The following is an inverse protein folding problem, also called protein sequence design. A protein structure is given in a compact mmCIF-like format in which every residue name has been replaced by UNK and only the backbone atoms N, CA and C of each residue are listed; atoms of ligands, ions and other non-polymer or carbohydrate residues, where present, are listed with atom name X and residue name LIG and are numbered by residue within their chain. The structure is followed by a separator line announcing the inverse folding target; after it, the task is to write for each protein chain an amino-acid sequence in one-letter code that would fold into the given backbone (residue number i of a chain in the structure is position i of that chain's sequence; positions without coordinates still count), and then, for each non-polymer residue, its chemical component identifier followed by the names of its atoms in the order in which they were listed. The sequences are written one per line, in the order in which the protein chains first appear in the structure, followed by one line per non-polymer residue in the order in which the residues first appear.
data_IF_711448259454
#
_entry.id   IF_711448259454
#
_cell.length_a   1.000
_cell.length_b   1.000
_cell.length_c   1.000
_cell.angle_alpha   90.00
_cell.angle_beta   90.00
_cell.angle_gamma   90.00
#
_symmetry.space_group_name_H-M   'P 1'
#
loop_
_entity.id
_entity.type
_entity.pdbx_description
1 polymer ?
#
# COMPACT_ATOMS: atom_id res chain seq x y z
N UNK A 1 -44.95 -25.02 22.19
CA UNK A 1 -44.60 -23.93 21.45
C UNK A 1 -43.79 -23.05 22.51
N UNK A 2 -42.55 -23.25 22.68
CA UNK A 2 -41.56 -22.86 23.49
C UNK A 2 -40.43 -22.01 22.74
N UNK A 3 -40.12 -20.63 22.90
CA UNK A 3 -39.49 -19.90 22.06
C UNK A 3 -38.27 -20.33 22.22
N UNK A 4 -37.36 -20.33 21.07
CA UNK A 4 -35.70 -20.31 20.91
C UNK A 4 -35.66 -18.66 20.53
N UNK A 5 -35.79 -17.45 21.49
CA UNK A 5 -34.61 -16.10 21.15
C UNK A 5 -33.49 -16.92 21.46
N UNK A 6 -32.66 -15.97 20.42
CA UNK A 6 -31.09 -16.17 20.74
C UNK A 6 -30.38 -17.20 19.59
N UNK A 7 -30.41 -16.38 18.59
CA UNK A 7 -29.27 -16.59 17.65
C UNK A 7 -28.87 -15.22 16.62
N UNK A 8 -29.32 -14.34 17.59
CA UNK A 8 -28.92 -13.03 16.92
C UNK A 8 -27.20 -13.31 17.58
N UNK A 9 -26.28 -14.36 17.49
CA UNK A 9 -24.75 -14.06 18.17
C UNK A 9 -24.24 -13.05 16.91
N UNK A 10 -24.49 -12.06 17.96
CA UNK A 10 -23.35 -10.61 17.70
C UNK A 10 -21.79 -11.23 17.30
N UNK A 11 -21.29 -11.23 16.49
CA UNK A 11 -20.00 -11.48 16.00
C UNK A 11 -19.31 -10.72 16.54
N UNK A 12 -18.76 -11.05 17.98
CA UNK A 12 -17.92 -9.83 19.05
C UNK A 12 -16.96 -10.40 17.90
N UNK A 13 -16.81 -8.53 17.38
CA UNK A 13 -15.29 -8.17 17.15
C UNK A 13 -14.01 -8.99 18.48
N UNK A 14 -13.18 -9.94 17.82
CA UNK A 14 -11.92 -10.22 18.52
C UNK A 14 -11.29 -9.16 18.84
N UNK A 15 -10.66 -9.11 19.87
CA UNK A 15 -9.78 -8.15 21.01
C UNK A 15 -8.75 -7.37 19.86
N UNK A 16 -8.33 -7.98 19.22
CA UNK A 16 -7.15 -7.62 18.14
C UNK A 16 -8.03 -7.01 16.94
N UNK A 17 -9.14 -7.38 16.33
CA UNK A 17 -10.02 -6.34 15.15
C UNK A 17 -10.21 -5.00 15.84
N UNK A 18 -10.67 -5.18 17.26
CA UNK A 18 -11.13 -3.75 18.00
C UNK A 18 -9.75 -3.25 18.03
N UNK A 19 -9.04 -3.29 18.81
CA UNK A 19 -7.33 -2.46 18.45
C UNK A 19 -7.00 -1.86 17.31
N UNK A 20 -6.99 -2.83 15.94
CA UNK A 20 -6.72 -2.72 15.08
C UNK A 20 -7.43 -1.31 14.09
N UNK A 21 -8.92 -1.22 14.23
CA UNK A 21 -10.08 -0.36 14.32
C UNK A 21 -9.66 1.15 15.00
N UNK A 22 -9.61 0.53 16.20
CA UNK A 22 -9.19 1.61 17.04
C UNK A 22 -7.85 2.52 16.36
N UNK A 23 -7.40 2.29 16.09
CA UNK A 23 -5.62 2.65 15.39
C UNK A 23 -5.87 3.47 14.07
N UNK A 24 -6.44 2.43 13.54
CA UNK A 24 -6.98 2.88 11.96
C UNK A 24 -8.19 4.35 12.11
N UNK A 25 -8.88 4.33 13.08
CA UNK A 25 -9.85 5.26 13.74
C UNK A 25 -9.00 6.44 13.81
N UNK A 26 -8.04 6.02 14.77
CA UNK A 26 -6.51 7.33 15.42
C UNK A 26 -6.33 7.89 14.17
N UNK A 27 -5.48 7.18 13.51
CA UNK A 27 -4.96 7.74 12.06
C UNK A 27 -5.55 8.16 11.24
N UNK A 28 -6.90 8.07 10.88
CA UNK A 28 -7.94 8.60 10.25
C UNK A 28 -8.48 10.02 10.71
N UNK A 29 -8.67 9.87 12.33
CA UNK A 29 -9.18 11.46 12.76
C UNK A 29 -8.00 11.94 13.13
N UNK A 30 -6.54 11.70 12.75
CA UNK A 30 -5.67 12.38 13.43
C UNK A 30 -5.28 13.52 11.45
N UNK A 31 -5.18 12.29 10.89
CA UNK A 31 -5.17 12.91 9.16
C UNK A 31 -6.10 14.21 8.63
N UNK A 32 -7.41 13.75 9.53
CA UNK A 32 -8.68 14.73 8.85
C UNK A 32 -8.52 16.06 9.46
N UNK A 33 -8.44 16.47 10.76
CA UNK A 33 -7.70 17.27 11.86
C UNK A 33 -6.54 18.01 10.86
N UNK A 34 -5.41 17.49 10.73
CA UNK A 34 -4.61 18.32 9.73
C UNK A 34 -4.65 18.93 8.61
N UNK A 35 -5.50 17.95 7.72
CA UNK A 35 -6.32 18.22 6.54
C UNK A 35 -6.53 19.29 6.69
N UNK A 36 -8.04 19.43 7.37
CA UNK A 36 -8.93 20.41 8.05
C UNK A 36 -7.97 21.60 8.42
N UNK A 37 -7.02 21.77 9.27
CA UNK A 37 -6.26 22.65 9.56
C UNK A 37 -5.45 23.36 8.16
N UNK A 38 -5.17 22.99 7.59
CA UNK A 38 -4.20 23.30 6.14
C UNK A 38 -5.38 23.44 5.26
N UNK A 39 -6.62 23.23 4.91
CA UNK A 39 -7.73 23.65 4.42
C UNK A 39 -7.73 24.92 4.26
N UNK A 40 -7.32 25.83 5.68
CA UNK A 40 -7.97 27.02 5.99
C UNK A 40 -7.03 27.70 5.59
N UNK A 41 -5.68 27.56 5.11
CA UNK A 41 -4.65 28.17 5.06
C UNK A 41 -5.03 28.78 3.50
N UNK A 42 -4.19 29.82 2.80
CA UNK A 42 -3.94 30.22 1.37
C UNK A 42 -3.94 29.10 0.73
N UNK A 43 -2.72 28.55 0.94
CA UNK A 43 -2.04 27.06 -0.31
C UNK A 43 -3.30 26.33 0.25
N UNK A 44 -4.24 26.04 0.92
CA UNK A 44 -5.31 25.08 0.73
C UNK A 44 -4.47 23.39 1.02
N UNK A 45 -5.18 22.46 1.38
CA UNK A 45 -5.07 21.06 0.82
C UNK A 45 -6.20 20.48 0.25
N UNK A 46 -5.34 19.45 -0.88
CA UNK A 46 -5.92 19.15 -1.40
C UNK A 46 -7.39 17.67 -1.20
N UNK A 47 -8.85 18.32 -1.80
CA UNK A 47 -9.48 17.32 -1.02
C UNK A 47 -9.64 15.68 -2.23
N UNK A 48 -9.04 15.96 -3.44
CA UNK A 48 -9.03 14.50 -4.01
C UNK A 48 -7.69 13.84 -3.16
N UNK A 49 -6.68 14.38 -2.64
CA UNK A 49 -5.23 14.03 -1.60
C UNK A 49 -6.53 12.88 -0.04
N UNK A 50 -7.43 14.02 0.28
CA UNK A 50 -8.40 13.58 1.58
C UNK A 50 -9.41 12.31 1.11
N UNK A 51 -10.00 12.13 -0.05
CA UNK A 51 -10.62 11.29 -0.80
C UNK A 51 -9.70 10.00 -0.97
N UNK A 52 -8.68 10.36 -1.81
CA UNK A 52 -7.47 9.07 -1.42
C UNK A 52 -7.43 8.84 -0.16
N UNK A 53 -6.99 8.91 0.82
CA UNK A 53 -6.55 8.83 1.99
C UNK A 53 -7.79 8.22 2.75
N UNK A 54 -9.26 8.49 2.89
CA UNK A 54 -10.65 7.55 3.03
C UNK A 54 -10.53 7.02 2.47
N UNK A 55 -10.43 6.46 1.09
CA UNK A 55 -10.48 5.53 0.39
C UNK A 55 -9.85 4.36 0.80
N UNK A 56 -8.56 4.52 0.99
CA UNK A 56 -7.81 3.68 1.77
C UNK A 56 -8.10 3.28 2.88
N UNK A 57 -8.41 4.17 3.81
CA UNK A 57 -8.78 3.87 5.20
C UNK A 57 -10.19 2.81 4.91
N UNK A 58 -11.02 3.20 4.37
CA UNK A 58 -12.09 2.21 4.44
C UNK A 58 -11.82 0.90 3.86
N UNK A 59 -10.89 0.74 2.80
CA UNK A 59 -10.74 -0.55 1.94
C UNK A 59 -9.35 -0.97 3.43
N UNK A 60 -8.44 -0.49 4.33
CA UNK A 60 -8.17 -1.32 5.06
C UNK A 60 -9.37 -1.52 6.61
N UNK A 61 -10.16 -0.92 6.44
CA UNK A 61 -11.52 -1.42 7.61
C UNK A 61 -12.18 -2.64 7.08
N UNK A 62 -12.41 -2.66 5.56
CA UNK A 62 -13.56 -3.82 5.15
C UNK A 62 -12.00 -4.90 5.76
N UNK A 63 -10.55 -4.81 4.86
CA UNK A 63 -9.49 -5.91 4.92
C UNK A 63 -9.70 -6.44 6.20
N UNK A 64 -9.17 -5.41 7.54
CA UNK A 64 -9.13 -6.35 8.76
C UNK A 64 -10.65 -6.65 9.70
N UNK A 65 -11.81 -6.54 9.03
CA UNK A 65 -12.90 -6.95 9.61
C UNK A 65 -13.23 -8.40 8.74
N UNK A 66 -13.50 -9.57 9.65
CA UNK A 66 -14.06 -10.45 8.57
C UNK A 66 -15.33 -10.75 8.39
N UNK A 67 -15.96 -10.32 9.16
CA UNK A 67 -17.38 -9.79 9.02
C UNK A 67 -18.10 -9.66 8.05
N UNK A 68 -16.93 -8.55 6.58
CA UNK A 68 -17.13 -8.11 6.11
C UNK A 68 -16.93 -8.59 4.23
N UNK A 69 -15.77 -9.83 4.60
CA UNK A 69 -16.04 -10.50 3.78
C UNK A 69 -17.09 -11.28 3.01
N UNK A 70 -16.83 -11.19 1.96
CA UNK A 70 -17.99 -11.56 0.87
C UNK A 70 -17.42 -12.96 0.67
N UNK A 71 -17.02 -14.12 1.67
CA UNK A 71 -16.16 -15.34 1.90
C UNK A 71 -16.96 -15.75 2.75
N UNK A 72 -17.00 -16.89 3.11
CA UNK A 72 -16.85 -18.26 4.71
C UNK A 72 -15.69 -17.66 5.12
N UNK A 73 -15.96 -17.80 6.85
CA UNK A 73 -14.72 -17.33 7.74
C UNK A 73 -14.14 -18.98 7.31
N UNK A 74 -12.94 -18.49 7.40
CA UNK A 74 -11.85 -19.62 6.88
C UNK A 74 -11.82 -19.97 5.68
N UNK A 75 -12.79 -19.50 4.77
CA UNK A 75 -12.41 -19.86 2.64
C UNK A 75 -10.54 -18.58 2.73
N UNK A 76 -9.99 -19.94 1.81
CA UNK A 76 -8.64 -19.16 1.42
C UNK A 76 -9.03 -18.40 0.42
N UNK A 77 -10.09 -17.94 -0.22
CA UNK A 77 -10.55 -17.50 -0.81
C UNK A 77 -10.99 -15.72 -0.36
N UNK A 78 -11.16 -15.62 1.31
CA UNK A 78 -11.44 -14.81 1.98
C UNK A 78 -10.14 -14.30 2.59
N UNK A 79 -9.52 -14.88 2.73
CA UNK A 79 -7.36 -14.48 3.23
C UNK A 79 -7.21 -13.96 1.40
N UNK A 80 -7.04 -14.34 0.61
CA UNK A 80 -6.67 -13.63 -0.71
C UNK A 80 -7.30 -12.37 -0.90
N UNK A 81 -9.16 -12.35 -0.65
CA UNK A 81 -9.41 -10.81 -0.88
C UNK A 81 -8.71 -9.82 -0.07
N UNK A 82 -8.50 -10.14 1.65
CA UNK A 82 -7.94 -9.63 2.45
C UNK A 82 -6.59 -9.19 2.41
N UNK A 83 -5.80 -10.50 1.36
CA UNK A 83 -4.38 -9.93 0.93
C UNK A 83 -4.33 -8.42 0.12
N UNK A 84 -4.89 -8.53 -0.89
CA UNK A 84 -5.56 -7.85 -2.60
C UNK A 84 -5.70 -6.15 -1.79
N UNK A 85 -6.79 -5.93 -0.64
CA UNK A 85 -6.85 -4.49 0.03
C UNK A 85 -5.59 -4.66 0.71
N UNK A 86 -5.14 -5.29 1.96
CA UNK A 86 -4.18 -4.91 2.32
C UNK A 86 -2.79 -4.48 1.77
N UNK A 87 -2.51 -5.16 1.02
CA UNK A 87 -1.37 -5.54 -0.06
C UNK A 87 -1.11 -4.43 -1.10
N UNK A 88 -2.34 -3.97 -1.64
CA UNK A 88 -2.53 -3.48 -2.40
C UNK A 88 -3.36 -2.50 -2.70
N UNK A 89 -4.81 -2.60 -2.50
CA UNK A 89 -5.29 -1.56 -2.85
C UNK A 89 -5.69 -0.47 -1.78
N UNK A 90 -5.74 -0.51 -0.10
CA UNK A 90 -5.84 0.13 1.18
C UNK A 90 -4.10 1.15 0.94
N UNK A 91 -3.36 0.83 0.49
CA UNK A 91 -1.78 1.37 0.58
C UNK A 91 -1.66 2.63 -0.98
N UNK A 92 -2.78 1.82 -2.18
CA UNK A 92 -2.72 3.41 -2.95
C UNK A 92 -3.43 4.32 -2.44
N UNK A 93 -4.33 4.55 -1.72
CA UNK A 93 -5.37 5.12 -1.35
C UNK A 93 -4.55 6.14 -0.42
N UNK A 94 -3.94 5.77 1.10
CA UNK A 94 -3.30 6.05 1.55
C UNK A 94 -1.93 6.68 1.81
N UNK A 95 -1.00 6.54 0.36
CA UNK A 95 -0.11 6.99 -0.12
C UNK A 95 -0.30 7.96 -0.87
N UNK A 96 -1.25 8.24 -1.75
CA UNK A 96 -1.84 8.96 -2.93
C UNK A 96 -2.30 10.20 -1.90
N UNK A 97 -2.88 9.67 -0.47
CA UNK A 97 -3.44 11.10 0.32
C UNK A 97 -1.98 11.69 0.88
N UNK A 98 -0.77 11.75 0.48
CA UNK A 98 0.30 12.30 0.86
C UNK A 98 0.54 12.63 2.13
N UNK A 99 0.66 11.71 3.10
CA UNK A 99 0.54 11.88 4.69
C UNK A 99 1.65 12.62 5.47
N UNK A 100 2.67 12.19 4.66
CA UNK A 100 4.26 12.29 4.87
C UNK A 100 3.77 14.11 4.66
N UNK A 101 3.77 14.39 3.37
CA UNK A 101 3.61 16.14 3.31
C UNK A 101 2.53 16.33 4.54
N UNK A 102 1.81 16.17 4.76
CA UNK A 102 0.39 16.86 5.65
C UNK A 102 1.47 17.02 6.72
N UNK A 103 2.07 15.76 6.98
CA UNK A 103 2.78 15.62 8.62
C UNK A 103 3.98 16.85 8.60
N UNK A 104 4.62 17.46 7.49
CA UNK A 104 5.98 17.92 7.55
C UNK A 104 5.36 19.75 7.09
N UNK A 105 3.76 19.61 6.71
CA UNK A 105 2.93 21.21 6.79
C UNK A 105 2.67 21.30 8.19
N UNK A 106 2.37 20.29 8.87
CA UNK A 106 1.72 20.25 10.07
C UNK A 106 2.10 20.37 11.35
N UNK A 107 3.92 20.43 11.28
CA UNK A 107 4.98 20.11 12.37
C UNK A 107 5.72 21.53 12.32
N UNK A 108 6.29 21.66 13.71
CA UNK A 108 7.04 22.98 13.45
C UNK A 108 8.50 22.89 12.65
N UNK A 109 9.37 23.58 12.16
CA UNK A 109 10.15 23.23 11.23
C UNK A 109 11.13 22.65 12.03
N UNK A 110 11.65 22.81 13.29
CA UNK A 110 12.60 21.96 14.17
C UNK A 110 12.46 20.42 13.82
N UNK A 111 11.23 20.16 14.03
CA UNK A 111 10.31 18.47 14.25
C UNK A 111 10.42 18.30 12.86
N UNK A 112 10.46 19.27 11.63
CA UNK A 112 10.23 18.95 10.14
C UNK A 112 11.45 18.67 9.71
N UNK A 113 12.39 19.28 10.11
CA UNK A 113 14.06 19.00 9.93
C UNK A 113 14.37 17.83 10.29
N UNK A 114 13.86 17.32 11.49
CA UNK A 114 13.98 15.73 11.76
C UNK A 114 13.47 14.90 10.88
N UNK A 115 12.28 14.90 10.74
CA UNK A 115 11.61 13.77 10.07
C UNK A 115 12.43 13.76 8.75
N UNK A 116 12.79 15.15 7.99
CA UNK A 116 13.80 14.72 6.55
C UNK A 116 14.98 14.40 6.96
N UNK A 117 15.88 14.12 7.78
CA UNK A 117 16.86 14.08 8.49
C UNK A 117 16.50 12.21 8.47
N UNK A 118 15.97 11.96 8.71
CA UNK A 118 15.15 10.50 8.67
C UNK A 118 15.03 9.60 7.61
N UNK A 119 14.22 10.74 6.67
CA UNK A 119 13.78 10.17 5.49
C UNK A 119 15.41 10.35 4.08
N UNK A 120 16.54 10.76 4.97
CA UNK A 120 17.55 11.19 4.32
C UNK A 120 18.64 10.27 4.72
N UNK A 121 18.29 9.26 5.64
CA UNK A 121 19.34 8.25 6.49
C UNK A 121 19.36 7.17 5.30
N UNK A 122 20.51 6.20 5.46
CA UNK A 122 20.83 4.99 4.68
C UNK A 122 20.06 3.86 4.87
N UNK A 123 18.91 3.89 5.88
CA UNK A 123 17.93 2.82 5.99
C UNK A 123 16.91 3.33 5.35
N UNK A 124 16.25 4.41 5.06
CA UNK A 124 15.37 5.16 4.16
C UNK A 124 15.76 4.85 2.47
N UNK A 125 16.62 5.08 2.09
CA UNK A 125 17.25 5.08 1.01
C UNK A 125 17.33 3.68 0.50
N UNK A 126 17.61 2.79 1.65
CA UNK A 126 18.03 1.52 0.78
C UNK A 126 16.32 0.54 0.57
N UNK A 127 15.64 1.16 2.01
CA UNK A 127 14.13 1.06 1.67
C UNK A 127 13.35 1.31 0.47
N UNK A 128 13.75 2.73 0.20
CA UNK A 128 13.06 3.88 -1.06
C UNK A 128 13.89 2.62 -2.56
N UNK A 129 14.76 1.89 -2.17
CA UNK A 129 15.20 1.25 -3.93
C UNK A 129 13.94 0.49 -4.48
N UNK A 130 13.65 0.88 -5.38
CA UNK A 130 12.31 0.22 -6.18
C UNK A 130 12.76 -1.52 -5.99
N UNK A 131 14.08 -1.83 -6.09
CA UNK A 131 14.19 -3.52 -6.11
C UNK A 131 13.69 -3.94 -4.29
N UNK A 132 14.38 -3.55 -3.94
CA UNK A 132 14.06 -3.15 -2.27
C UNK A 132 12.38 -3.27 -1.95
N UNK A 133 11.79 -2.70 -3.06
CA UNK A 133 10.15 -2.08 -2.58
C UNK A 133 9.78 -4.11 -3.11
N UNK A 134 10.06 -3.98 -4.64
CA UNK A 134 9.48 -5.08 -5.44
C UNK A 134 10.21 -6.32 -4.69
N UNK A 135 11.26 -6.86 -3.93
CA UNK A 135 11.65 -7.96 -3.29
C UNK A 135 10.50 -8.13 -2.17
N UNK A 136 10.30 -6.65 -1.04
CA UNK A 136 9.07 -7.18 -0.01
C UNK A 136 7.92 -7.46 -0.34
N UNK A 137 7.55 -6.74 -1.68
CA UNK A 137 5.95 -7.10 -2.06
C UNK A 137 6.09 -8.67 -2.95
N UNK A 138 6.55 -8.69 -3.90
CA UNK A 138 6.77 -10.08 -4.83
C UNK A 138 7.74 -11.15 -3.81
N UNK A 139 8.48 -11.15 -2.85
CA UNK A 139 9.31 -11.79 -2.41
C UNK A 139 8.17 -12.05 -0.96
N UNK A 140 7.34 -11.67 -0.54
CA UNK A 140 6.72 -11.47 0.67
C UNK A 140 5.39 -12.40 0.28
N UNK A 141 4.69 -12.36 -1.39
CA UNK A 141 4.15 -13.52 -1.70
C UNK A 141 4.57 -15.18 -1.99
N UNK A 142 6.10 -14.90 -2.53
CA UNK A 142 6.75 -15.81 -2.94
C UNK A 142 7.02 -17.19 -1.16
N UNK A 143 7.21 -16.54 -0.12
CA UNK A 143 7.40 -16.57 1.47
C UNK A 143 6.49 -17.31 1.85
N UNK A 144 4.90 -16.73 1.85
CA UNK A 144 3.71 -16.78 2.10
C UNK A 144 3.32 -18.42 1.61
N UNK A 145 3.63 -18.29 0.01
CA UNK A 145 2.43 -19.30 -0.64
C UNK A 145 3.61 -20.26 -1.05
N UNK A 146 4.79 -20.49 -0.84
CA UNK A 146 5.98 -21.47 -1.42
C UNK A 146 6.65 -22.48 -0.35
N UNK A 147 6.11 -21.55 0.99
CA UNK A 147 6.46 -22.17 2.20
C UNK A 147 5.36 -22.30 2.94
N UNK A 148 5.76 -23.06 4.38
CA UNK A 148 4.72 -23.39 4.90
C UNK A 148 4.53 -22.14 5.89
N UNK A 149 4.98 -21.23 5.92
CA UNK A 149 4.49 -20.03 6.74
C UNK A 149 3.22 -19.55 6.33
N UNK A 150 2.29 -19.61 5.34
CA UNK A 150 0.44 -19.69 5.66
C UNK A 150 -0.06 -20.51 6.46
N UNK A 151 0.25 -21.90 6.47
CA UNK A 151 -0.06 -22.72 7.30
C UNK A 151 0.19 -22.39 8.68
N UNK A 152 1.49 -21.93 9.25
CA UNK A 152 2.11 -21.22 10.37
C UNK A 152 1.35 -20.39 10.86
N UNK A 153 0.87 -19.06 9.70
CA UNK A 153 -0.64 -18.17 10.21
C UNK A 153 -1.42 -18.79 10.39
N UNK A 154 -2.13 -19.71 10.17
CA UNK A 154 -3.89 -20.36 10.42
C UNK A 154 -3.80 -20.90 11.70
N UNK A 155 -2.10 -20.74 12.60
CA UNK A 155 -2.40 -21.50 13.62
C UNK A 155 -1.67 -20.80 15.07
N UNK A 156 -1.07 -19.42 14.20
CA UNK A 156 -0.19 -19.01 15.18
C UNK A 156 -0.62 -17.16 14.86
N UNK A 157 -1.83 -16.60 15.64
CA UNK A 157 -2.18 -14.74 15.72
C UNK A 157 -1.53 -13.74 15.53
N UNK A 158 -0.06 -14.05 16.17
CA UNK A 158 0.96 -13.25 16.05
C UNK A 158 1.71 -13.43 14.73
N UNK A 159 1.68 -14.26 14.44
CA UNK A 159 2.04 -14.71 12.89
C UNK A 159 1.42 -14.13 12.02
N UNK A 160 0.16 -14.23 11.87
CA UNK A 160 -0.96 -13.99 10.97
C UNK A 160 -0.71 -12.37 10.92
N UNK A 161 -1.10 -11.56 11.84
CA UNK A 161 -0.75 -10.14 12.19
C UNK A 161 0.72 -9.78 11.87
N UNK A 162 1.80 -10.23 11.88
CA UNK A 162 3.12 -9.98 11.14
C UNK A 162 2.73 -9.76 9.98
N UNK A 163 2.82 -10.48 8.70
CA UNK A 163 2.21 -10.86 7.69
C UNK A 163 0.95 -9.78 7.35
N UNK A 164 -0.03 -9.77 7.93
CA UNK A 164 -0.78 -8.20 7.16
C UNK A 164 0.36 -7.29 7.45
N UNK A 165 0.62 -7.02 8.68
CA UNK A 165 1.57 -5.39 9.26
C UNK A 165 2.88 -5.56 7.62
N UNK A 166 3.42 -6.99 7.86
CA UNK A 166 4.08 -6.42 6.29
C UNK A 166 3.79 -6.33 5.18
N UNK A 167 1.89 -6.88 4.65
CA UNK A 167 1.78 -6.88 3.20
C UNK A 167 1.51 -5.31 3.64
N UNK A 168 0.87 -4.84 4.44
CA UNK A 168 0.57 -3.32 4.51
C UNK A 168 1.76 -1.99 4.00
N UNK A 169 2.54 -2.75 5.16
CA UNK A 169 4.05 -2.11 5.14
C UNK A 169 4.56 -2.04 3.66
N UNK A 170 4.44 -3.57 2.92
CA UNK A 170 5.27 -3.08 1.84
C UNK A 170 4.51 -3.07 0.45
N UNK A 171 3.50 -2.94 0.49
CA UNK A 171 2.17 -2.30 -0.31
C UNK A 171 2.60 -0.24 -0.43
N UNK A 172 2.75 -0.15 1.00
CA UNK A 172 2.77 1.31 1.01
C UNK A 172 3.94 2.12 0.74
N UNK A 173 4.80 0.99 0.93
CA UNK A 173 6.23 1.34 0.28
C UNK A 173 5.97 0.95 -1.32
N UNK A 174 5.83 0.05 -2.01
CA UNK A 174 5.66 -0.44 -2.70
C UNK A 174 4.76 1.02 -4.03
N UNK A 175 3.24 0.91 -3.44
CA UNK A 175 2.99 2.48 -4.11
C UNK A 175 3.92 3.72 -3.82
N UNK A 176 4.31 3.90 -2.65
CA UNK A 176 4.97 5.13 -2.20
C UNK A 176 6.55 5.63 -3.42
N UNK A 177 6.94 4.37 -3.73
CA UNK A 177 8.37 4.26 -4.71
C UNK A 177 7.95 4.45 -6.25
N UNK A 178 6.67 3.94 -6.41
CA UNK A 178 6.11 3.83 -7.80
C UNK A 178 5.07 5.04 -8.23
N UNK A 179 4.27 5.24 -7.38
CA UNK A 179 3.46 6.45 -7.84
C UNK A 179 3.40 7.41 -6.44
N UNK A 180 4.29 7.52 -5.09
CA UNK A 180 4.38 8.28 -4.19
C UNK A 180 3.86 9.96 -4.29
N UNK A 181 3.33 10.66 -3.68
CA UNK A 181 3.67 12.37 -3.88
C UNK A 181 3.95 12.60 -3.16
N UNK A 182 4.85 11.89 -1.70
CA UNK A 182 5.61 12.50 -0.75
C UNK A 182 6.72 12.31 -1.47
N UNK A 183 7.74 13.54 -0.52
CA UNK A 183 8.87 13.59 -0.68
C UNK A 183 10.49 12.27 -0.87
N UNK A 184 10.78 12.09 -1.73
CA UNK A 184 11.48 10.81 -1.96
C UNK A 184 13.72 11.46 -2.84
N UNK A 185 13.88 11.61 -1.98
CA UNK A 185 15.14 12.43 -2.37
C UNK A 185 15.86 12.07 -3.21
N UNK A 186 15.87 10.63 -3.79
CA UNK A 186 16.52 9.68 -4.60
C UNK A 186 15.55 8.36 -5.70
N UNK A 187 14.38 9.39 -5.67
CA UNK A 187 13.47 8.97 -6.29
C UNK A 187 13.90 8.09 -7.61
N UNK A 188 13.87 6.92 -8.15
CA UNK A 188 14.23 6.38 -9.68
C UNK A 188 13.92 7.22 -10.78
N UNK A 189 13.92 7.10 -12.05
CA UNK A 189 13.41 7.65 -13.12
C UNK A 189 12.32 7.29 -13.34
N UNK A 190 10.89 7.59 -14.16
CA UNK A 190 10.35 6.80 -14.41
C UNK A 190 10.38 5.91 -15.22
N UNK A 191 11.24 5.98 -16.40
CA UNK A 191 11.55 4.27 -16.72
C UNK A 191 11.88 3.17 -16.54
N UNK A 192 12.41 3.25 -14.83
CA UNK A 192 13.13 2.51 -14.33
C UNK A 192 11.65 2.06 -13.31
N UNK A 193 11.19 2.78 -12.88
CA UNK A 193 9.75 2.95 -12.09
C UNK A 193 9.02 1.63 -13.01
N UNK A 194 8.53 1.93 -14.19
CA UNK A 194 7.69 1.38 -15.54
C UNK A 194 8.14 0.29 -15.23
N UNK A 195 9.56 -0.56 -15.34
CA UNK A 195 10.22 -1.48 -15.61
C UNK A 195 9.78 -2.08 -14.19
N UNK A 196 9.97 -1.83 -13.07
CA UNK A 196 9.43 -2.39 -11.67
C UNK A 196 8.60 -2.79 -11.49
N UNK A 197 7.56 -2.28 -12.09
CA UNK A 197 6.32 -2.35 -12.33
C UNK A 197 5.59 -3.75 -13.11
N UNK A 198 6.09 -3.29 -14.31
CA UNK A 198 5.98 -4.34 -15.02
C UNK A 198 6.78 -5.72 -14.45
N UNK A 199 8.05 -5.97 -13.60
CA UNK A 199 8.15 -6.80 -12.96
C UNK A 199 7.37 -7.47 -11.73
N UNK A 200 7.17 -6.57 -11.17
CA UNK A 200 5.71 -6.81 -10.15
C UNK A 200 4.49 -7.52 -11.14
N UNK A 201 3.99 -7.15 -11.84
CA UNK A 201 2.92 -7.28 -12.34
C UNK A 201 3.11 -9.02 -13.18
N UNK A 202 4.37 -9.03 -13.81
CA UNK A 202 4.85 -10.62 -14.15
C UNK A 202 5.06 -11.67 -12.93
N UNK A 203 5.38 -10.77 -12.01
CA UNK A 203 5.85 -11.76 -10.90
C UNK A 203 4.32 -12.38 -10.40
N UNK A 204 3.34 -11.29 -9.89
CA UNK A 204 1.95 -11.19 -9.23
C UNK A 204 1.18 -12.33 -10.14
N UNK A 205 1.20 -12.29 -11.77
CA UNK A 205 0.54 -13.18 -12.24
C UNK A 205 1.15 -14.37 -12.70
N UNK A 206 2.76 -14.75 -12.55
CA UNK A 206 2.99 -15.85 -12.33
C UNK A 206 2.67 -16.59 -11.20
N UNK A 207 2.85 -16.06 -9.61
CA UNK A 207 2.26 -16.58 -8.83
C UNK A 207 1.01 -16.91 -8.17
N UNK A 208 0.19 -16.32 -9.13
CA UNK A 208 -1.07 -16.38 -9.03
C UNK A 208 -1.67 -17.59 -10.11
N UNK A 209 -0.77 -17.57 -11.13
CA UNK A 209 -0.97 -19.30 -12.50
C UNK A 209 -0.39 -20.01 -11.72
N UNK A 210 0.42 -20.33 -11.00
CA UNK A 210 1.20 -21.25 -10.10
C UNK A 210 0.05 -21.75 -9.04
N UNK A 211 -0.57 -20.72 -8.10
CA UNK A 211 -1.34 -21.07 -7.05
C UNK A 211 -2.32 -21.46 -7.73
N UNK A 212 -3.03 -21.37 -8.88
CA UNK A 212 -4.51 -21.84 -9.73
C UNK A 212 -3.78 -23.34 -9.56
N UNK A 213 -2.85 -23.60 -10.97
CA UNK A 213 -2.16 -24.92 -10.99
C UNK A 213 -1.76 -25.78 -10.04
N UNK A 214 -1.71 -25.29 -8.86
CA UNK A 214 -1.16 -26.00 -7.51
C UNK A 214 0.24 -26.45 -7.78
N UNK A 215 0.63 -25.61 -8.38
CA UNK A 215 2.19 -26.19 -8.63
C UNK A 215 3.46 -25.58 -7.82
N UNK A 216 4.06 -26.00 -6.70
CA UNK A 216 4.71 -25.90 -5.98
C UNK A 216 4.41 -24.83 -4.62
N UNK A 217 3.25 -24.79 -4.66
CA UNK A 217 2.51 -24.11 -3.10
C UNK A 217 2.27 -24.89 -2.56
N UNK A 218 2.34 -24.51 -0.73
CA UNK A 218 2.05 -24.86 0.03
C UNK A 218 1.58 -24.77 1.26
N UNK A 219 -0.24 -24.91 0.09
CA UNK A 219 -1.45 -24.47 0.67
C UNK A 219 -2.09 -25.26 0.60
N UNK A 220 -2.19 -25.84 2.34
CA UNK A 220 -3.53 -27.08 2.37
C UNK A 220 -4.89 -27.09 2.41
N UNK A 221 -5.75 -26.51 1.18
CA UNK A 221 -6.64 -26.09 0.86
C UNK A 221 -7.19 -26.55 -0.16
N UNK A 222 -8.78 -26.81 -0.31
CA UNK A 222 -9.15 -27.87 -1.19
C UNK A 222 -9.17 -27.02 -2.40
N UNK A 223 -8.93 -27.61 -3.80
CA UNK A 223 -8.62 -27.38 -5.22
C UNK A 223 -9.48 -26.14 -5.81
N UNK A 224 -10.82 -26.03 -5.92
CA UNK A 224 -11.67 -25.28 -5.61
C UNK A 224 -11.86 -23.55 -4.69
N UNK A 225 -11.40 -23.74 -3.39
CA UNK A 225 -10.57 -22.33 -3.27
C UNK A 225 -9.40 -21.98 -3.79
N UNK A 226 -8.59 -22.80 -3.49
CA UNK A 226 -7.11 -22.40 -4.44
C UNK A 226 -7.32 -21.77 -5.72
N UNK A 227 -8.36 -22.25 -6.59
CA UNK A 227 -8.29 -21.80 -8.04
C UNK A 227 -8.75 -20.42 -7.89
N UNK A 228 -9.64 -20.38 -7.35
CA UNK A 228 -10.80 -18.96 -6.62
C UNK A 228 -9.95 -18.21 -6.36
N UNK A 229 -9.16 -18.28 -5.09
CA UNK A 229 -8.15 -17.59 -5.06
C UNK A 229 -6.68 -16.75 -6.05
N UNK A 230 -6.13 -17.98 -7.01
CA UNK A 230 -5.42 -17.80 -7.73
C UNK A 230 -6.02 -16.84 -8.92
N UNK A 231 -7.51 -16.68 -9.37
CA UNK A 231 -8.29 -16.06 -10.24
C UNK A 231 -8.49 -15.44 -9.55
N UNK A 232 -8.68 -14.34 -8.42
CA UNK A 232 -8.91 -13.57 -7.60
C UNK A 232 -7.56 -12.70 -7.75
N UNK A 233 -6.42 -13.55 -7.63
CA UNK A 233 -5.23 -12.91 -7.26
C UNK A 233 -4.66 -12.16 -9.15
N UNK A 234 -5.11 -13.07 -9.93
CA UNK A 234 -4.87 -12.72 -10.93
C UNK A 234 -5.59 -11.53 -11.94
N UNK A 235 -7.01 -11.19 -11.55
CA UNK A 235 -8.03 -10.39 -11.66
C UNK A 235 -7.56 -8.97 -10.92
N UNK A 236 -7.80 -9.26 -9.50
CA UNK A 236 -7.56 -8.13 -8.79
C UNK A 236 -6.28 -7.51 -8.66
N UNK A 237 -5.66 -8.60 -8.72
CA UNK A 237 -3.64 -8.08 -8.94
C UNK A 237 -4.23 -6.92 -9.94
N UNK A 238 -4.52 -7.83 -11.38
CA UNK A 238 -4.36 -6.91 -12.59
C UNK A 238 -5.06 -5.31 -12.15
N UNK A 239 -6.03 -5.31 -11.86
CA UNK A 239 -6.77 -4.00 -11.29
C UNK A 239 -6.31 -3.06 -10.86
N UNK A 240 -5.56 -3.59 -9.64
CA UNK A 240 -4.93 -2.64 -8.46
C UNK A 240 -3.63 -2.02 -8.88
N UNK A 241 -2.75 -3.42 -9.92
CA UNK A 241 -1.54 -2.56 -10.39
C UNK A 241 -1.99 -1.52 -12.03
N UNK A 242 -3.02 -2.00 -12.73
CA UNK A 242 -2.94 -0.72 -13.58
C UNK A 242 -3.65 0.40 -12.84
N UNK A 243 -4.33 0.50 -11.45
CA UNK A 243 -4.43 1.73 -11.05
C UNK A 243 -3.32 2.21 -10.54
N UNK A 244 -2.31 1.32 -9.99
CA UNK A 244 -0.83 2.19 -9.55
C UNK A 244 -0.71 2.93 -10.59
N UNK A 245 -0.48 1.94 -11.98
CA UNK A 245 0.03 2.66 -13.27
C UNK A 245 -0.41 4.10 -13.73
N UNK A 246 -1.57 4.02 -13.40
CA UNK A 246 -2.45 5.02 -14.19
C UNK A 246 -2.37 6.33 -12.54
N UNK A 247 -2.00 5.80 -11.63
CA UNK A 247 -1.49 6.80 -10.41
C UNK A 247 0.11 7.44 -10.85
N UNK A 248 1.06 6.37 -11.52
CA UNK A 248 2.60 6.69 -11.79
C UNK A 248 2.11 7.66 -12.89
N UNK A 249 1.07 7.90 -13.56
CA UNK A 249 1.20 9.03 -15.21
C UNK A 249 0.66 9.98 -14.52
N UNK A 250 -0.49 9.72 -13.47
CA UNK A 250 -1.21 11.44 -13.32
C UNK A 250 -0.11 12.16 -12.22
N UNK A 251 1.04 11.23 -11.39
CA UNK A 251 1.27 12.08 -10.36
C UNK A 251 2.92 12.01 -11.28
N UNK A 252 3.11 11.98 -12.62
CA UNK A 252 4.53 12.19 -13.06
C UNK A 252 4.35 13.99 -13.77
N UNK A 253 5.59 14.41 -13.40
CA UNK A 253 5.73 15.79 -13.84
C UNK A 253 7.08 15.95 -14.69
N UNK A 254 7.35 16.28 -15.72
CA UNK A 254 8.34 16.11 -16.62
C UNK A 254 9.29 17.05 -15.68
N UNK A 255 10.44 16.53 -15.64
CA UNK A 255 11.68 17.28 -15.30
C UNK A 255 11.69 18.67 -16.57
N UNK A 256 11.29 19.56 -15.86
CA UNK A 256 11.74 20.96 -16.96
C UNK A 256 13.51 21.05 -16.84
N UNK A 257 14.45 20.56 -17.40
CA UNK A 257 16.02 20.94 -17.49
C UNK A 257 15.94 22.38 -17.20
N UNK A 258 16.84 22.49 -16.73
CA UNK A 258 17.01 24.22 -16.25
C UNK A 258 17.84 24.77 -17.95
N UNK A 259 16.77 25.68 -18.41
CA UNK A 259 17.27 26.15 -19.90
C UNK A 259 18.73 27.08 -19.23
N UNK A 260 19.79 25.85 -19.84
CA UNK A 260 21.35 26.63 -19.54
C UNK A 260 21.24 28.23 -19.99
N UNK A 261 21.11 29.02 -19.30
CA UNK A 261 21.51 30.65 -20.02
C UNK A 261 22.88 30.38 -20.44
N UNK A 262 22.88 30.67 -21.76
CA UNK A 262 24.02 30.92 -22.50
C UNK A 262 24.69 32.18 -21.80
N UNK A 263 25.38 32.49 -20.96
CA UNK A 263 25.88 33.79 -20.88
C UNK A 263 26.73 34.22 -22.27
N UNK A 264 25.95 34.54 -23.01
CA UNK A 264 27.21 35.47 -24.24
C UNK A 264 27.42 36.10 -23.73
N UNK A 265 28.99 36.13 -23.65
CA UNK A 265 29.74 37.47 -22.90
C UNK A 265 29.73 38.05 -24.00
N UNK A 266 28.88 39.47 -23.77
CA UNK A 266 29.01 40.22 -25.10
C UNK A 266 30.65 41.11 -25.06
N UNK A 267 31.70 40.67 -25.12
CA UNK A 267 32.94 41.46 -25.30
C UNK A 267 33.27 42.31 -25.82
N UNK A 268 32.47 43.71 -25.27
CA UNK A 268 33.05 44.75 -25.62
C UNK A 268 34.61 44.89 -26.52
N UNK A 269 34.46 44.30 -28.09
CA UNK A 269 35.54 45.08 -29.32
C UNK A 269 34.97 46.57 -29.24
N UNK A 270 35.97 47.31 -28.58
CA UNK A 270 35.82 48.49 -28.34
C UNK A 270 37.35 48.58 -27.97
N UNK A 271 38.15 48.78 -28.94
CA UNK A 271 39.68 49.56 -29.16
C UNK A 271 40.18 48.99 -29.86
#
# INVERSE_FOLDING_TARGET
MISAHDAHTTHALGPGTVVALLLIAAVAAVYLVLAVQRSREPRGWSLWRTASFLTGIVLLVLAVTPALSPYPVGDFRGHMHQHLLLGMYAPLGLVLGAPITLLLRSISPVHGRLIGRVLRSRPAHFLAHPVVALALSVGGLVALYFTPLYTATTTDEALHLLVHVHFLLAGCLFAWVIAGPDPAPHRPSVPVRLVVLGVAIAGHAVISQLMYAGIFVQIPVPTDQRQGAGELMYYGGDIAELLLAVALLLTWRPQRQPTRQIRTFAASAAT
#
